data_IF_450115600527
#
_entry.id   IF_450115600527
#
_cell.length_a   1.000
_cell.length_b   1.000
_cell.length_c   1.000
_cell.angle_alpha   90.00
_cell.angle_beta   90.00
_cell.angle_gamma   90.00
#
_symmetry.space_group_name_H-M   'P 1'
#
loop_
_entity.id
_entity.type
_entity.pdbx_description
1 polymer ?
#
# COMPACT_ATOMS: atom_id res chain seq x y z
N UNK A 1 -4.46 17.14 2.61
CA UNK A 1 -3.42 16.52 3.50
C UNK A 1 -2.89 15.53 2.00
N UNK A 2 -1.64 14.98 1.90
CA UNK A 2 -1.26 14.34 1.13
C UNK A 2 -0.30 12.69 1.62
N UNK A 3 -0.99 12.01 1.32
CA UNK A 3 -1.00 10.56 1.85
C UNK A 3 0.22 9.92 0.65
N UNK A 4 1.58 8.92 1.36
CA UNK A 4 2.06 8.14 0.11
C UNK A 4 1.92 6.90 0.38
N UNK A 5 1.01 6.19 -0.49
CA UNK A 5 1.44 4.70 -0.11
C UNK A 5 2.33 4.17 -1.01
N UNK A 6 2.77 2.78 -0.72
CA UNK A 6 3.73 1.52 -1.98
C UNK A 6 3.35 0.28 -1.52
N UNK A 7 2.77 0.20 -2.59
CA UNK A 7 2.25 -1.67 -2.45
C UNK A 7 3.45 -2.05 -2.77
N UNK A 8 3.94 -2.99 -1.86
CA UNK A 8 4.90 -4.11 -2.36
C UNK A 8 4.31 -5.63 -2.62
N UNK A 9 5.13 -5.91 -3.96
CA UNK A 9 4.06 -6.98 -4.70
C UNK A 9 4.88 -8.04 -4.93
N UNK A 10 4.80 -9.71 -5.44
CA UNK A 10 5.85 -10.23 -6.21
C UNK A 10 4.97 -11.07 -7.59
N UNK A 11 5.62 -10.22 -8.58
CA UNK A 11 5.04 -10.62 -10.31
C UNK A 11 3.78 -10.52 -9.50
N UNK A 12 2.88 -11.27 -10.68
CA UNK A 12 1.90 -11.64 -11.44
C UNK A 12 0.83 -12.72 -10.70
N UNK A 13 1.25 -13.01 -9.22
CA UNK A 13 -0.04 -14.19 -8.68
C UNK A 13 -1.33 -13.50 -8.44
N UNK A 14 -2.27 -13.99 -8.31
CA UNK A 14 -3.47 -13.80 -7.86
C UNK A 14 -3.31 -13.27 -6.72
N UNK A 15 -2.57 -13.13 -5.67
CA UNK A 15 -2.40 -12.62 -4.79
C UNK A 15 -2.34 -10.90 -4.86
N UNK A 16 -0.97 -11.34 -5.61
CA UNK A 16 -0.13 -9.76 -6.38
C UNK A 16 -1.34 -8.80 -7.07
N UNK A 17 -2.58 -9.41 -7.89
CA UNK A 17 -3.44 -9.11 -8.73
C UNK A 17 -4.48 -8.48 -8.39
N UNK A 18 -5.21 -9.25 -7.05
CA UNK A 18 -6.36 -8.74 -5.88
C UNK A 18 -5.53 -7.51 -5.38
N UNK A 19 -4.26 -7.87 -4.46
CA UNK A 19 -3.61 -6.54 -3.74
C UNK A 19 -3.80 -5.25 -4.51
N UNK A 20 -3.38 -5.23 -5.78
CA UNK A 20 -3.37 -4.09 -6.88
C UNK A 20 -4.73 -3.19 -6.59
N UNK A 21 -6.05 -4.23 -7.22
CA UNK A 21 -7.27 -4.04 -7.43
C UNK A 21 -7.79 -3.27 -5.94
N UNK A 22 -7.59 -3.86 -4.68
CA UNK A 22 -8.21 -3.62 -3.38
C UNK A 22 -7.21 -2.47 -2.85
N UNK A 23 -5.73 -2.15 -3.45
CA UNK A 23 -4.85 -0.63 -3.14
C UNK A 23 -5.35 0.11 -3.98
N UNK A 24 -6.38 0.37 -5.00
CA UNK A 24 -6.01 1.01 -6.23
C UNK A 24 -7.85 1.03 -5.86
N UNK A 25 -8.79 0.53 -5.53
CA UNK A 25 -9.89 1.02 -4.64
C UNK A 25 -9.15 2.13 -3.34
N UNK A 26 -8.47 1.51 -2.52
CA UNK A 26 -8.14 2.55 -1.48
C UNK A 26 -7.94 3.84 -2.37
N UNK A 27 -6.76 4.12 -2.69
CA UNK A 27 -6.44 5.17 -3.20
C UNK A 27 -7.46 6.30 -4.12
N UNK A 28 -8.29 5.66 -4.83
CA UNK A 28 -9.56 6.43 -5.44
C UNK A 28 -10.92 6.43 -4.26
N UNK A 29 -10.94 6.44 -3.18
CA UNK A 29 -11.68 6.48 -2.08
C UNK A 29 -11.41 7.86 -1.61
N UNK A 30 -12.01 8.40 -2.31
CA UNK A 30 -12.26 10.14 -1.58
C UNK A 30 -13.33 10.01 -0.72
N UNK A 31 -12.53 10.26 0.69
CA UNK A 31 -13.33 10.60 1.94
C UNK A 31 -13.81 11.91 1.83
N UNK A 32 -14.77 12.37 2.10
CA UNK A 32 -15.07 13.64 2.02
C UNK A 32 -14.28 15.02 2.61
N UNK A 33 -12.90 14.81 3.10
CA UNK A 33 -12.31 15.46 3.82
C UNK A 33 -10.75 15.74 3.17
N UNK A 34 -11.07 16.07 1.91
CA UNK A 34 -9.68 16.62 1.51
C UNK A 34 -8.43 16.21 1.40
N UNK A 35 -8.50 15.12 1.36
CA UNK A 35 -6.88 14.11 1.46
C UNK A 35 -6.65 13.34 0.15
N UNK A 36 -5.58 13.28 -0.40
CA UNK A 36 -4.76 12.93 -1.23
C UNK A 36 -4.36 11.96 -1.63
N UNK A 37 -4.72 10.57 -2.00
CA UNK A 37 -3.59 9.61 -2.16
C UNK A 37 -2.84 9.18 -3.18
N UNK A 38 -1.46 9.34 -2.93
CA UNK A 38 -0.57 8.85 -4.38
C UNK A 38 0.07 7.34 -3.97
N UNK A 39 -0.31 6.13 -4.88
CA UNK A 39 -0.44 5.17 -4.66
C UNK A 39 0.96 4.32 -6.13
N UNK A 40 1.94 4.05 -5.47
CA UNK A 40 2.95 3.69 -5.99
C UNK A 40 3.04 1.75 -5.94
N UNK A 41 3.22 1.29 -6.66
CA UNK A 41 3.16 -0.65 -7.02
C UNK A 41 4.79 -0.58 -7.40
N UNK A 42 5.46 -1.41 -5.97
CA UNK A 42 6.09 -2.30 -6.44
C UNK A 42 6.54 -3.45 -6.77
N UNK A 43 7.09 -3.74 -8.13
CA UNK A 43 7.28 -5.32 -8.13
C UNK A 43 8.92 -5.79 -7.51
N UNK A 44 8.73 -6.70 -6.83
CA UNK A 44 10.16 -6.89 -5.68
C UNK A 44 10.42 -7.69 -6.70
N UNK A 45 10.42 -8.42 -7.75
CA UNK A 45 11.00 -9.23 -8.58
C UNK A 45 11.81 -8.82 -9.97
N UNK A 46 10.83 -7.62 -10.68
CA UNK A 46 11.53 -6.40 -11.57
C UNK A 46 12.21 -5.70 -10.43
N UNK A 47 12.02 -5.14 -9.44
CA UNK A 47 13.15 -4.04 -8.96
C UNK A 47 13.79 -4.92 -7.30
N UNK A 48 14.90 -5.71 -7.62
CA UNK A 48 15.60 -6.65 -6.73
C UNK A 48 16.05 -5.73 -5.75
N UNK A 49 17.02 -4.89 -5.87
CA UNK A 49 17.25 -3.56 -4.79
C UNK A 49 16.65 -3.09 -4.11
N UNK A 50 15.09 -2.41 -4.37
CA UNK A 50 14.14 -1.66 -3.96
C UNK A 50 13.40 -2.68 -2.21
N UNK A 51 13.75 -3.88 -2.44
CA UNK A 51 13.07 -4.84 -1.44
C UNK A 51 14.35 -4.50 -0.10
N UNK A 52 15.26 -4.59 -0.49
CA UNK A 52 16.40 -4.43 0.45
C UNK A 52 16.31 -3.14 1.14
N UNK A 53 16.34 -1.89 0.76
CA UNK A 53 16.35 -0.62 1.18
C UNK A 53 15.08 -0.43 2.23
N UNK A 54 13.95 -1.03 2.08
CA UNK A 54 12.44 -0.85 2.35
C UNK A 54 12.35 -2.12 3.65
N UNK A 55 13.46 -2.94 3.84
CA UNK A 55 12.93 -4.04 5.16
C UNK A 55 11.48 -4.94 4.88
N UNK A 56 11.37 -5.15 3.77
CA UNK A 56 9.93 -6.21 3.29
C UNK A 56 10.30 -6.85 3.17
N UNK A 57 9.90 -8.11 4.08
CA UNK A 57 10.05 -9.19 3.70
C UNK A 57 9.06 -10.18 3.97
N UNK A 58 7.66 -9.68 3.89
CA UNK A 58 6.65 -10.36 3.75
C UNK A 58 5.68 -9.71 2.39
N UNK A 59 4.84 -10.50 1.31
CA UNK A 59 4.33 -10.06 0.68
C UNK A 59 3.01 -10.29 0.14
N UNK A 60 1.97 -9.71 0.00
CA UNK A 60 1.89 -8.24 -0.37
C UNK A 60 1.87 -7.73 0.66
N UNK A 61 2.24 -6.12 1.13
CA UNK A 61 2.77 -5.02 1.77
C UNK A 61 2.28 -3.78 1.49
N UNK A 62 0.83 -2.99 1.82
CA UNK A 62 1.06 -1.63 1.59
C UNK A 62 1.46 -0.91 2.97
N UNK A 63 2.17 -0.11 2.53
CA UNK A 63 2.43 1.08 3.48
C UNK A 63 2.42 2.62 3.52
N UNK A 64 1.88 3.39 4.39
CA UNK A 64 2.03 4.04 4.09
C UNK A 64 3.48 5.18 4.59
N UNK A 65 4.13 5.65 3.50
CA UNK A 65 5.80 6.14 3.61
C UNK A 65 5.57 7.55 3.84
N UNK A 66 4.46 8.62 3.73
CA UNK A 66 4.05 9.70 4.04
C UNK A 66 2.80 10.02 4.59
N UNK A 67 2.55 11.01 5.76
CA UNK A 67 3.46 11.30 6.77
C UNK A 67 4.47 10.38 7.60
N UNK A 68 5.27 11.08 8.25
CA UNK A 68 6.11 10.24 9.65
C UNK A 68 5.25 10.04 10.59
N UNK A 69 5.22 8.81 11.06
CA UNK A 69 5.67 7.51 11.33
C UNK A 69 5.25 6.66 10.02
N UNK A 70 5.85 6.09 9.39
CA UNK A 70 5.80 4.93 8.18
C UNK A 70 4.94 4.23 9.36
N UNK A 71 3.78 3.21 8.21
CA UNK A 71 3.06 2.53 8.77
C UNK A 71 2.64 1.46 8.06
N UNK A 72 2.75 -0.08 8.38
CA UNK A 72 2.47 -1.19 7.44
C UNK A 72 1.33 -2.30 7.25
N UNK A 73 0.69 -2.43 6.17
CA UNK A 73 -0.15 -3.64 6.69
C UNK A 73 0.29 -4.38 5.58
N UNK A 74 -0.30 -5.70 6.25
CA UNK A 74 0.24 -7.51 5.10
C UNK A 74 -0.94 -7.88 5.19
N UNK A 75 -0.56 -8.69 3.89
CA UNK A 75 -2.15 -9.57 3.10
C UNK A 75 -3.05 -8.52 2.19
N UNK A 76 -4.38 -8.53 2.99
CA UNK A 76 -5.61 -8.33 1.77
C UNK A 76 -5.62 -7.21 2.47
N UNK A 77 -6.42 -6.32 1.42
CA UNK A 77 -6.64 -4.89 1.83
C UNK A 77 -8.24 -4.80 1.18
N UNK A 78 -9.09 -5.37 1.61
CA UNK A 78 -10.50 -5.40 1.18
C UNK A 78 -11.38 -4.89 2.19
N UNK A 79 -10.82 -4.84 3.72
CA UNK A 79 -11.55 -4.15 4.34
C UNK A 79 -10.76 -2.84 4.57
N UNK A 80 -11.16 -1.50 3.88
CA UNK A 80 -10.74 -0.26 3.67
C UNK A 80 -10.74 0.45 4.93
N UNK A 81 -11.86 0.71 5.94
CA UNK A 81 -11.74 1.23 7.27
C UNK A 81 -10.87 0.60 8.12
N UNK A 82 -10.51 -0.23 8.29
CA UNK A 82 -9.59 -1.37 9.00
C UNK A 82 -8.16 -1.03 8.40
N UNK A 83 -7.77 -1.19 6.85
CA UNK A 83 -6.66 -1.04 6.23
C UNK A 83 -6.18 1.07 6.85
N UNK A 84 -7.25 1.96 6.42
CA UNK A 84 -7.11 3.47 7.00
C UNK A 84 -6.45 3.77 8.65
N UNK A 85 -7.06 2.78 9.36
CA UNK A 85 -7.25 2.75 10.71
C UNK A 85 -5.32 2.49 11.05
N UNK A 86 -5.11 1.60 10.57
CA UNK A 86 -3.81 0.93 10.86
C UNK A 86 -2.84 1.39 10.00
N UNK A 87 -2.78 2.31 8.74
CA UNK A 87 -2.16 2.99 8.34
C UNK A 87 -1.94 4.52 9.32
N UNK A 88 -3.08 4.91 9.68
CA UNK A 88 -3.44 6.02 10.32
C UNK A 88 -4.22 7.01 9.50
N UNK A 89 -4.70 6.79 8.66
CA UNK A 89 -5.63 7.45 7.59
C UNK A 89 -7.19 7.78 8.31
N UNK A 90 -7.31 8.84 8.97
CA UNK A 90 -8.51 9.35 9.56
C UNK A 90 -9.50 10.62 8.62
#
# INVERSE_FOLDING_TARGET
MKYVLKLYISGESERAKTAKEEAYALSNYHYNGGYEIELEIIDVMKNKDAVKNDDVFILPTLERVFPLPRRRVIGQFSDMQKVFSYLGIE
#
